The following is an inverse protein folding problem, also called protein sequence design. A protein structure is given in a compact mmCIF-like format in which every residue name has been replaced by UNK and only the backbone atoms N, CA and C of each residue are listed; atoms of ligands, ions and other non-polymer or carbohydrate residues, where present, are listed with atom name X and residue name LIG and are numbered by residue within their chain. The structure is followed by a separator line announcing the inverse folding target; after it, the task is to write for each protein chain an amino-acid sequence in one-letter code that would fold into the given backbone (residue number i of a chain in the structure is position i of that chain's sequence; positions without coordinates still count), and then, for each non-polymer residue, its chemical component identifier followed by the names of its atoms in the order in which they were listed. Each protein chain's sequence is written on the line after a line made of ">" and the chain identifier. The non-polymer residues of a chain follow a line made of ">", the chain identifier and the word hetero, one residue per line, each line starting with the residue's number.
data_IF_947756204759
#
_entry.id   IF_947756204759
#
_cell.length_a   1.000
_cell.length_b   1.000
_cell.length_c   1.000
_cell.angle_alpha   90.00
_cell.angle_beta   90.00
_cell.angle_gamma   90.00
#
_symmetry.space_group_name_H-M   'P 1'
#
loop_
_entity.id
_entity.type
_entity.pdbx_description
1 polymer ?
#
# COMPACT_ATOMS: atom_id res chain seq x y z
N UNK A 1 3.68 -2.06 14.63
CA UNK A 1 4.75 -1.97 15.46
C UNK A 1 5.61 -2.87 14.93
N UNK A 2 7.24 -2.15 14.82
CA UNK A 2 7.96 -3.92 14.91
C UNK A 2 9.10 -4.02 15.99
N UNK A 3 9.70 -5.07 15.87
CA UNK A 3 10.84 -5.64 16.94
C UNK A 3 11.86 -6.50 15.85
N UNK A 4 13.10 -6.00 16.36
CA UNK A 4 14.11 -6.83 15.59
C UNK A 4 14.20 -7.91 15.76
N UNK A 5 14.86 -9.08 15.47
CA UNK A 5 14.62 -10.89 15.32
C UNK A 5 15.18 -11.08 16.98
N UNK A 6 16.50 -10.26 17.22
CA UNK A 6 16.96 -10.86 18.25
C UNK A 6 16.66 -10.28 19.37
N UNK A 7 15.31 -9.43 19.69
CA UNK A 7 14.43 -9.08 20.38
C UNK A 7 13.36 -10.25 20.89
N UNK A 8 12.92 -11.31 20.10
CA UNK A 8 11.80 -12.34 20.42
C UNK A 8 12.67 -13.69 20.87
N UNK A 9 12.05 -13.91 21.54
CA UNK A 9 12.59 -15.54 22.09
C UNK A 9 11.25 -16.44 22.79
N UNK A 10 11.73 -17.58 22.89
CA UNK A 10 11.16 -18.37 22.91
C UNK A 10 10.87 -18.89 24.85
N UNK A 11 12.28 -17.79 24.87
CA UNK A 11 12.34 -18.25 26.51
C UNK A 11 11.61 -17.01 27.54
N UNK A 12 11.23 -18.16 28.60
CA UNK A 12 10.52 -17.54 29.83
C UNK A 12 11.28 -16.92 30.43
N UNK A 13 10.53 -16.42 31.53
CA UNK A 13 11.35 -15.42 32.59
C UNK A 13 11.35 -16.79 33.99
N UNK A 14 12.70 -16.67 34.54
CA UNK A 14 13.08 -17.43 35.36
C UNK A 14 11.53 -17.82 36.29
N UNK A 15 10.92 -19.10 36.39
CA UNK A 15 9.85 -19.16 37.33
C UNK A 15 8.62 -19.16 36.50
N UNK A 16 8.51 -18.47 35.38
CA UNK A 16 7.26 -18.68 34.63
C UNK A 16 7.24 -19.65 33.69
N UNK A 17 5.98 -19.82 32.65
CA UNK A 17 5.92 -20.80 31.76
C UNK A 17 5.45 -20.53 30.70
N UNK A 18 5.95 -20.96 29.15
CA UNK A 18 5.33 -19.91 28.03
C UNK A 18 4.17 -21.44 27.45
N UNK A 19 3.03 -20.39 26.89
CA UNK A 19 1.73 -21.65 26.37
C UNK A 19 2.48 -21.89 24.86
N UNK A 20 2.60 -23.52 24.44
CA UNK A 20 3.13 -23.33 23.41
C UNK A 20 2.31 -22.32 22.05
N UNK A 21 3.50 -21.59 21.51
CA UNK A 21 3.34 -20.34 20.41
C UNK A 21 3.19 -19.55 20.97
N UNK A 22 3.63 -19.21 22.35
CA UNK A 22 3.77 -17.44 23.04
C UNK A 22 5.40 -17.78 22.79
N UNK A 23 5.77 -16.08 22.40
CA UNK A 23 6.84 -15.78 22.08
C UNK A 23 7.16 -13.99 23.20
N UNK A 24 8.34 -14.61 24.08
CA UNK A 24 8.45 -13.03 24.60
C UNK A 24 9.53 -11.94 24.00
N UNK A 25 8.95 -10.66 23.87
CA UNK A 25 10.11 -9.71 23.43
C UNK A 25 10.77 -8.68 24.52
N UNK A 26 11.88 -8.65 24.33
CA UNK A 26 12.43 -8.38 25.20
C UNK A 26 12.96 -6.71 24.46
N UNK A 27 13.26 -5.61 25.36
CA UNK A 27 13.65 -4.64 24.95
C UNK A 27 12.65 -3.61 24.42
N UNK A 28 12.72 -1.96 23.42
CA UNK A 28 11.96 -0.88 23.43
C UNK A 28 11.24 -2.12 21.80
N UNK A 29 10.12 -1.28 21.73
CA UNK A 29 9.46 -1.73 20.77
C UNK A 29 9.11 -0.38 19.38
N UNK A 30 9.62 -0.40 18.30
CA UNK A 30 9.79 0.67 17.32
C UNK A 30 7.83 0.93 17.38
N UNK A 31 7.51 1.51 17.24
CA UNK A 31 5.83 2.09 17.07
C UNK A 31 5.64 2.92 16.36
N UNK A 32 5.13 2.84 14.89
CA UNK A 32 4.98 3.12 13.67
C UNK A 32 3.46 3.82 14.16
N UNK A 33 3.48 5.69 14.47
CA UNK A 33 1.95 5.92 14.80
C UNK A 33 1.84 7.45 13.55
N UNK A 34 0.34 7.22 13.16
CA UNK A 34 0.19 8.19 11.88
C UNK A 34 0.63 8.21 11.01
N UNK A 35 1.35 7.08 10.32
CA UNK A 35 1.53 6.32 9.28
C UNK A 35 0.43 6.97 8.27
N UNK A 36 1.05 8.00 7.58
CA UNK A 36 0.32 8.17 6.06
C UNK A 36 0.06 7.10 5.44
N UNK A 37 -1.46 6.47 5.07
CA UNK A 37 -1.79 5.78 4.17
C UNK A 37 -1.73 6.34 2.98
N UNK A 38 -0.36 6.43 1.90
CA UNK A 38 -0.83 7.10 0.39
C UNK A 38 -0.41 6.17 -0.59
N UNK A 39 -0.98 6.24 -1.62
CA UNK A 39 -0.49 5.02 -2.85
C UNK A 39 -0.79 6.26 -3.95
N UNK A 40 0.36 6.06 -4.96
CA UNK A 40 0.03 6.99 -6.30
C UNK A 40 -0.45 5.62 -7.42
N UNK A 41 -0.97 6.14 -8.29
CA UNK A 41 -1.44 5.50 -9.80
C UNK A 41 -0.86 6.00 -10.98
N UNK A 42 -0.60 5.65 -11.76
CA UNK A 42 0.35 6.24 -13.18
C UNK A 42 0.31 5.21 -14.19
N UNK A 43 0.00 5.98 -15.15
CA UNK A 43 0.58 4.99 -16.61
C UNK A 43 2.04 4.14 -16.81
N UNK A 44 2.54 3.18 -16.75
CA UNK A 44 3.40 2.39 -17.07
C UNK A 44 3.63 1.91 -18.37
N UNK A 45 4.70 1.93 -19.08
CA UNK A 45 4.55 2.11 -20.66
C UNK A 45 5.53 0.04 -20.49
N UNK A 46 5.05 -0.80 -20.48
CA UNK A 46 5.77 -2.39 -20.69
C UNK A 46 5.42 -2.65 -22.41
N UNK A 47 6.72 -2.69 -22.84
CA UNK A 47 6.87 -2.54 -23.97
C UNK A 47 6.07 -1.65 -24.97
N UNK A 48 5.37 -1.76 -25.76
CA UNK A 48 4.48 -0.88 -26.77
C UNK A 48 2.98 -1.23 -25.99
N UNK A 49 2.73 -1.40 -24.65
CA UNK A 49 1.71 -1.43 -23.98
C UNK A 49 1.89 -0.84 -23.09
N UNK A 50 0.57 -0.18 -22.72
CA UNK A 50 -0.13 0.98 -21.88
C UNK A 50 -1.04 0.43 -20.48
N UNK A 51 0.22 0.34 -19.33
CA UNK A 51 -0.77 -0.36 -18.28
C UNK A 51 -1.16 0.47 -16.78
N UNK A 52 -1.72 -0.15 -16.02
CA UNK A 52 -1.88 1.43 -14.93
C UNK A 52 -1.09 0.46 -13.97
N UNK A 53 -0.21 1.18 -12.97
CA UNK A 53 0.73 0.93 -12.23
C UNK A 53 0.23 1.60 -10.87
N UNK A 54 -0.32 0.81 -9.65
CA UNK A 54 -0.42 1.48 -8.61
C UNK A 54 1.25 1.19 -7.12
N UNK A 55 1.60 1.85 -6.49
CA UNK A 55 2.37 1.90 -5.97
C UNK A 55 2.57 2.84 -4.60
N UNK A 56 3.63 2.88 -4.03
CA UNK A 56 4.23 4.10 -3.25
C UNK A 56 4.22 5.22 -3.97
N UNK A 57 4.20 6.22 -3.85
CA UNK A 57 4.41 7.44 -4.48
C UNK A 57 5.94 7.57 -5.08
N UNK A 58 6.86 7.75 -4.38
CA UNK A 58 8.37 7.12 -4.94
C UNK A 58 8.73 6.22 -6.00
N UNK A 59 7.93 5.50 -6.26
CA UNK A 59 7.91 4.58 -7.33
C UNK A 59 7.28 4.58 -8.30
N UNK A 60 5.79 5.03 -8.55
CA UNK A 60 5.44 6.00 -9.38
C UNK A 60 5.60 6.79 -9.93
N UNK A 61 6.13 7.98 -9.52
CA UNK A 61 7.19 8.97 -9.65
C UNK A 61 8.12 8.59 -10.72
N UNK A 62 8.88 7.58 -10.55
CA UNK A 62 9.80 6.88 -11.20
C UNK A 62 9.58 6.75 -12.21
N UNK A 63 8.73 5.92 -12.62
CA UNK A 63 8.31 5.14 -13.77
C UNK A 63 7.42 5.71 -14.65
N UNK A 64 6.43 6.69 -13.96
CA UNK A 64 5.43 7.08 -14.93
C UNK A 64 5.23 8.66 -14.70
N UNK A 65 5.24 9.14 -16.24
CA UNK A 65 5.46 10.55 -16.31
C UNK A 65 4.14 11.44 -16.10
N UNK A 66 3.02 10.63 -15.81
CA UNK A 66 1.94 11.79 -15.29
C UNK A 66 1.26 10.15 -14.16
N UNK A 67 0.64 10.67 -13.11
CA UNK A 67 0.48 9.97 -11.98
C UNK A 67 -0.67 10.63 -11.16
N UNK A 68 -1.59 9.98 -10.15
CA UNK A 68 -2.50 10.75 -9.35
C UNK A 68 -2.22 10.31 -8.18
N UNK A 69 -2.14 11.21 -7.06
CA UNK A 69 -1.84 10.30 -5.37
C UNK A 69 -3.41 9.92 -5.04
N UNK A 70 -3.21 9.12 -4.51
CA UNK A 70 -4.83 8.60 -3.56
C UNK A 70 -4.36 8.61 -2.15
N UNK A 71 -5.30 8.51 -1.38
CA UNK A 71 -5.66 8.17 -0.04
C UNK A 71 -6.60 7.03 -0.09
N UNK A 72 -7.03 6.66 1.70
CA UNK A 72 -7.99 6.10 2.15
C UNK A 72 -9.50 7.47 2.14
N UNK A 73 -10.08 6.51 1.41
CA UNK A 73 -11.57 7.41 1.21
C UNK A 73 -13.00 6.95 1.05
N UNK A 74 -13.72 7.47 0.30
CA UNK A 74 -15.23 7.13 0.13
C UNK A 74 -15.78 6.75 -0.94
N UNK A 75 -15.01 6.58 -1.98
CA UNK A 75 -15.27 6.63 -3.18
C UNK A 75 -15.14 4.93 -4.03
N UNK A 76 -15.86 3.91 -3.95
CA UNK A 76 -15.75 2.80 -4.53
C UNK A 76 -14.68 2.46 -6.20
N UNK A 77 -14.47 1.53 -6.32
CA UNK A 77 -13.63 1.70 -6.82
C UNK A 77 -13.80 1.83 -8.56
N UNK A 78 -14.83 1.11 -8.82
CA UNK A 78 -15.24 1.50 -10.08
C UNK A 78 -15.70 2.99 -10.55
N UNK A 79 -16.13 3.36 -9.08
CA UNK A 79 -16.31 5.43 -9.85
C UNK A 79 -15.37 6.02 -9.55
N UNK A 80 -14.09 5.40 -8.90
CA UNK A 80 -12.60 5.92 -8.69
C UNK A 80 -11.85 5.49 -10.65
N UNK A 81 -12.26 4.45 -10.39
CA UNK A 81 -11.43 4.06 -11.67
C UNK A 81 -11.79 5.25 -13.09
N UNK A 82 -13.21 4.92 -12.97
CA UNK A 82 -14.09 6.00 -14.29
C UNK A 82 -12.90 7.54 -13.83
N UNK A 83 -12.97 7.61 -12.93
CA UNK A 83 -11.88 9.22 -13.15
C UNK A 83 -10.61 9.10 -12.88
N UNK A 84 -10.19 8.30 -12.51
CA UNK A 84 -8.60 8.01 -13.11
C UNK A 84 -8.46 7.94 -14.35
N UNK A 85 -9.45 6.92 -15.16
CA UNK A 85 -9.15 6.83 -16.50
C UNK A 85 -9.59 7.78 -17.21
N UNK A 86 -10.60 9.19 -17.01
CA UNK A 86 -10.89 10.13 -17.73
C UNK A 86 -9.77 11.04 -17.50
N UNK A 87 -8.97 11.26 -16.07
CA UNK A 87 -7.34 11.74 -15.85
C UNK A 87 -6.34 11.44 -16.23
N UNK A 88 -6.23 10.64 -16.73
CA UNK A 88 -4.98 9.57 -16.54
C UNK A 88 -4.38 9.25 -18.29
N UNK A 89 -5.37 8.71 -18.98
CA UNK A 89 -5.32 7.78 -20.10
C UNK A 89 -6.56 7.39 -20.29
N UNK A 90 -7.34 7.32 -21.41
CA UNK A 90 -8.55 7.23 -22.16
C UNK A 90 -8.45 5.83 -22.56
N UNK A 91 -7.26 5.46 -22.75
CA UNK A 91 -6.76 4.34 -23.58
C UNK A 91 -6.91 2.89 -22.89
N UNK A 92 -6.64 3.31 -21.29
CA UNK A 92 -6.83 2.59 -20.42
C UNK A 92 -7.88 1.65 -20.63
N UNK A 93 -7.79 0.19 -20.01
CA UNK A 93 -9.19 -0.42 -19.45
C UNK A 93 -9.35 -0.56 -18.33
N UNK A 94 -10.66 0.10 -18.00
CA UNK A 94 -10.82 0.04 -16.56
C UNK A 94 -11.10 -1.22 -15.56
N UNK A 95 -11.12 -2.07 -16.29
CA UNK A 95 -10.70 -3.86 -15.19
C UNK A 95 -9.57 -3.95 -14.92
N UNK A 96 -8.13 -3.10 -15.43
CA UNK A 96 -7.08 -3.03 -14.93
C UNK A 96 -7.21 -2.47 -13.97
N UNK A 97 -7.34 -0.88 -14.41
CA UNK A 97 -7.06 -0.05 -13.46
C UNK A 97 -8.33 -0.14 -11.93
N UNK A 98 -9.65 -0.57 -11.97
CA UNK A 98 -9.54 -1.37 -10.59
C UNK A 98 -9.01 -2.76 -10.28
N UNK A 99 -8.68 -3.48 -10.58
CA UNK A 99 -7.32 -4.43 -10.09
C UNK A 99 -5.87 -3.62 -9.54
N UNK A 100 -5.35 -2.83 -10.28
CA UNK A 100 -4.34 -1.73 -10.00
C UNK A 100 -5.00 -1.22 -8.29
N UNK A 101 -5.94 -0.69 -8.45
CA UNK A 101 -6.08 0.53 -7.32
C UNK A 101 -6.19 -0.54 -5.67
N UNK A 102 -5.83 0.21 -4.56
CA UNK A 102 -5.34 -0.11 -3.55
C UNK A 102 -7.42 -1.31 -2.79
N UNK A 103 -6.92 -1.76 -2.26
CA UNK A 103 -8.26 -2.62 -1.71
C UNK A 103 -8.92 -1.49 -1.41
N UNK A 104 -10.28 -1.71 -0.70
CA UNK A 104 -10.96 -0.96 -0.08
C UNK A 104 -11.44 0.58 -1.13
N UNK A 105 -11.65 1.65 -0.04
CA UNK A 105 -12.54 2.96 -0.69
C UNK A 105 -11.09 3.61 -0.45
N UNK A 106 -11.43 4.37 -1.52
CA UNK A 106 -10.40 5.39 -1.74
C UNK A 106 -10.78 6.90 -2.17
N UNK A 107 -9.94 7.92 -2.21
CA UNK A 107 -9.94 9.09 -3.19
C UNK A 107 -8.93 9.49 -3.71
N UNK A 108 -8.97 10.82 -4.81
CA UNK A 108 -7.93 11.43 -5.22
C UNK A 108 -7.52 12.46 -4.26
N UNK A 109 -6.22 12.34 -3.76
CA UNK A 109 -5.87 13.63 -3.05
C UNK A 109 -5.09 14.75 -4.13
N UNK A 110 -5.93 15.82 -4.12
CA UNK A 110 -5.98 17.46 -4.65
C UNK A 110 -4.57 17.49 -4.21
#
# INVERSE_FOLDING_TARGET
>A
YYVDPEQVTEEAESGEYLQKGAFVIRGERTYMRNMSVEASIGVYEIEDHRVPMCGPESAVEKHCDNYLSLRPGHEKKSDLAKTVQSRLNKELELDYIIRALPPGKSEIKD
#
